data_IF_058170285892
#
_entry.id   IF_058170285892
#
_cell.length_a   1.000
_cell.length_b   1.000
_cell.length_c   1.000
_cell.angle_alpha   90.00
_cell.angle_beta   90.00
_cell.angle_gamma   90.00
#
_symmetry.space_group_name_H-M   'P 1'
#
loop_
_entity.id
_entity.type
_entity.pdbx_description
1 polymer ?
#
# COMPACT_ATOMS: atom_id res chain seq x y z
N UNK A 1 24.47 25.14 22.23
CA UNK A 1 25.26 24.81 20.67
C UNK A 1 23.56 24.26 20.28
N UNK A 2 22.34 24.78 18.95
CA UNK A 2 21.66 24.13 18.62
C UNK A 2 21.82 23.63 17.30
N UNK A 3 21.73 21.64 17.48
CA UNK A 3 21.82 20.93 16.37
C UNK A 3 20.43 21.40 15.58
N UNK A 4 20.69 21.46 13.84
CA UNK A 4 19.50 21.41 13.68
C UNK A 4 19.51 19.72 12.67
N UNK A 5 18.48 19.30 13.43
CA UNK A 5 18.15 17.99 12.60
C UNK A 5 17.24 18.04 11.25
N UNK A 6 18.11 16.83 9.60
CA UNK A 6 17.21 17.55 8.87
C UNK A 6 16.39 15.65 8.74
N UNK A 7 14.82 16.04 9.02
CA UNK A 7 14.13 14.56 8.90
C UNK A 7 13.68 14.67 7.29
N UNK A 8 13.53 13.73 6.54
CA UNK A 8 12.83 13.31 5.21
C UNK A 8 11.48 12.85 5.00
N UNK A 9 11.24 13.82 5.09
CA UNK A 9 9.74 13.03 4.72
C UNK A 9 9.30 12.80 3.21
N UNK A 10 9.41 11.33 3.55
CA UNK A 10 8.62 10.43 2.41
C UNK A 10 7.40 9.30 2.53
N UNK A 11 6.34 9.87 3.41
CA UNK A 11 5.27 9.11 3.06
C UNK A 11 4.51 9.12 2.27
N UNK A 12 4.03 10.25 1.31
CA UNK A 12 3.30 9.82 0.24
C UNK A 12 4.09 9.60 -0.90
N UNK A 13 5.60 10.15 -0.81
CA UNK A 13 5.77 9.63 -1.78
C UNK A 13 6.25 7.99 -1.94
N UNK A 14 6.42 6.91 -0.86
CA UNK A 14 6.62 6.02 -0.49
C UNK A 14 5.00 5.50 -1.21
N UNK A 15 4.12 5.89 -0.54
CA UNK A 15 2.63 5.18 -1.00
C UNK A 15 2.20 5.57 -2.37
N UNK A 16 3.00 7.04 -3.47
CA UNK A 16 2.50 7.01 -4.88
C UNK A 16 3.14 5.96 -5.33
N UNK A 17 4.83 5.81 -4.70
CA UNK A 17 5.45 4.80 -5.58
C UNK A 17 4.99 3.58 -5.49
N UNK A 18 4.60 2.66 -4.19
CA UNK A 18 3.91 1.51 -3.85
C UNK A 18 2.79 1.40 -5.25
N UNK A 19 2.04 2.24 -5.17
CA UNK A 19 0.55 2.53 -6.21
C UNK A 19 1.14 2.02 -7.66
N UNK A 20 1.87 3.06 -8.11
CA UNK A 20 3.04 2.74 -9.29
C UNK A 20 3.63 1.29 -9.46
N UNK A 21 3.60 0.53 -8.58
CA UNK A 21 4.46 -0.44 -8.60
C UNK A 21 3.06 -1.65 -9.06
N UNK A 22 1.99 -1.34 -7.85
CA UNK A 22 0.84 -2.34 -7.76
C UNK A 22 0.11 -2.11 -9.34
N UNK A 23 0.23 -1.35 -9.86
CA UNK A 23 -0.06 -0.89 -11.32
C UNK A 23 0.33 -1.77 -12.30
N UNK A 24 1.74 -1.41 -11.94
CA UNK A 24 2.62 -2.35 -13.03
C UNK A 24 2.45 -4.48 -12.78
N UNK A 25 2.63 -4.71 -11.62
CA UNK A 25 1.91 -6.11 -11.04
C UNK A 25 0.74 -6.38 -12.03
N UNK A 26 -0.25 -5.55 -11.48
CA UNK A 26 -1.77 -5.93 -11.83
C UNK A 26 -2.17 -5.85 -13.29
N UNK A 27 -1.25 -5.10 -14.24
CA UNK A 27 -1.03 -5.28 -15.85
C UNK A 27 -0.23 -6.49 -16.10
N UNK A 28 1.14 -7.11 -15.15
CA UNK A 28 1.43 -7.97 -15.30
C UNK A 28 0.79 -9.54 -15.14
N UNK A 29 -0.04 -9.10 -14.34
CA UNK A 29 -1.19 -10.31 -14.16
C UNK A 29 -2.21 -10.72 -15.36
N UNK A 30 -3.00 -9.65 -15.59
CA UNK A 30 -3.71 -9.77 -15.94
C UNK A 30 -3.46 -9.73 -17.98
N UNK A 31 -1.92 -9.49 -18.20
CA UNK A 31 -1.29 -9.95 -19.68
C UNK A 31 -1.43 -11.70 -19.41
N UNK A 32 -0.66 -12.29 -18.05
CA UNK A 32 0.09 -13.70 -17.99
C UNK A 32 -1.14 -14.41 -18.01
N UNK A 33 -2.30 -14.02 -16.89
CA UNK A 33 -3.50 -14.74 -16.33
C UNK A 33 -4.47 -14.80 -17.31
N UNK A 34 -5.36 -13.60 -18.31
CA UNK A 34 -6.09 -12.99 -19.27
C UNK A 34 -7.03 -13.81 -18.12
N UNK A 35 -7.57 -13.44 -16.84
CA UNK A 35 -8.69 -13.54 -15.91
C UNK A 35 -9.92 -12.60 -16.74
N UNK A 36 -11.16 -13.76 -17.30
CA UNK A 36 -12.28 -13.05 -17.55
C UNK A 36 -13.12 -12.32 -16.87
N UNK A 37 -12.97 -11.95 -15.62
CA UNK A 37 -13.59 -11.06 -14.77
C UNK A 37 -12.54 -9.61 -14.06
N UNK A 38 -12.82 -8.89 -13.72
CA UNK A 38 -12.02 -7.83 -12.89
C UNK A 38 -11.29 -8.96 -11.55
N UNK A 39 -9.91 -9.52 -11.22
CA UNK A 39 -9.41 -10.22 -10.39
C UNK A 39 -9.71 -9.44 -8.93
N UNK A 40 -10.32 -10.48 -7.58
CA UNK A 40 -10.65 -10.27 -6.88
C UNK A 40 -8.81 -10.05 -5.83
N UNK A 41 -9.07 -9.03 -4.82
CA UNK A 41 -7.95 -8.82 -4.37
C UNK A 41 -7.36 -9.97 -3.68
N UNK A 42 -8.11 -10.85 -2.26
CA UNK A 42 -7.64 -11.40 -1.73
C UNK A 42 -7.51 -12.81 -2.12
N UNK A 43 -8.30 -13.55 -2.92
CA UNK A 43 -8.29 -14.72 -3.44
C UNK A 43 -7.44 -14.73 -5.02
N UNK A 44 -7.11 -13.75 -5.60
CA UNK A 44 -6.27 -14.10 -6.65
C UNK A 44 -4.98 -13.40 -6.73
N UNK A 45 -5.08 -11.62 -6.45
CA UNK A 45 -4.14 -10.59 -6.62
C UNK A 45 -3.06 -10.60 -5.66
N UNK A 46 -3.39 -11.04 -4.39
CA UNK A 46 -2.62 -11.24 -3.01
C UNK A 46 -2.81 -12.99 -2.03
N UNK A 47 -3.36 -13.82 -3.00
CA UNK A 47 -3.16 -15.41 -2.68
C UNK A 47 -2.08 -16.11 -2.24
N UNK A 48 -0.57 -15.62 -2.71
CA UNK A 48 0.18 -15.70 -2.14
C UNK A 48 1.45 -14.66 -1.13
N UNK A 49 0.28 -13.79 -1.30
CA UNK A 49 1.25 -12.83 -0.15
C UNK A 49 1.58 -11.64 -1.43
N UNK A 50 1.79 -11.91 -2.59
CA UNK A 50 2.79 -10.96 -3.69
C UNK A 50 2.63 -9.16 -3.10
N UNK A 51 1.24 -8.92 -3.29
CA UNK A 51 0.78 -7.79 -2.98
C UNK A 51 1.32 -7.15 -1.36
N UNK A 52 0.87 -7.76 -0.51
CA UNK A 52 1.61 -7.62 0.97
C UNK A 52 3.05 -7.43 1.17
N UNK A 53 3.45 -8.27 0.36
CA UNK A 53 5.35 -8.24 -0.09
C UNK A 53 5.64 -6.67 -0.48
N UNK A 54 4.91 -6.41 -2.04
CA UNK A 54 5.05 -5.37 -2.65
C UNK A 54 5.05 -4.23 -1.44
N UNK A 55 4.10 -4.34 -0.70
CA UNK A 55 3.56 -3.08 0.14
C UNK A 55 4.68 -2.89 1.25
N UNK A 56 5.04 -4.30 1.89
CA UNK A 56 6.06 -4.11 3.02
C UNK A 56 7.31 -3.63 2.29
N UNK A 57 7.69 -4.00 1.37
CA UNK A 57 9.10 -3.35 0.69
C UNK A 57 9.46 -2.02 0.48
N UNK A 58 8.24 -0.78 0.44
CA UNK A 58 8.22 0.42 0.81
C UNK A 58 8.07 0.99 2.13
N UNK A 59 7.79 0.38 2.92
CA UNK A 59 8.13 0.56 4.07
C UNK A 59 9.28 0.78 4.95
N UNK A 60 9.64 1.95 5.18
CA UNK A 60 11.22 2.12 5.89
C UNK A 60 11.54 0.76 7.02
N UNK A 61 12.87 0.43 6.45
CA UNK A 61 13.49 -0.58 6.90
C UNK A 61 14.05 -0.46 8.72
N UNK A 62 14.48 1.24 8.44
CA UNK A 62 15.01 1.52 10.09
C UNK A 62 14.02 2.16 10.93
N UNK A 63 13.68 1.41 12.17
CA UNK A 63 13.06 2.20 13.37
C UNK A 63 13.15 3.54 13.20
N UNK A 64 14.27 4.43 13.30
CA UNK A 64 14.08 5.95 12.85
C UNK A 64 13.55 6.08 11.85
N UNK A 65 13.57 5.87 10.48
CA UNK A 65 12.74 6.26 9.58
C UNK A 65 11.55 6.45 9.98
N UNK A 66 11.03 4.83 10.23
CA UNK A 66 9.68 4.66 10.97
C UNK A 66 8.88 6.02 11.96
N UNK A 67 9.76 6.27 13.11
CA UNK A 67 9.39 7.21 14.04
C UNK A 67 9.51 8.28 13.93
N UNK A 68 10.59 8.65 12.64
CA UNK A 68 10.65 10.24 11.95
C UNK A 68 9.25 10.31 10.76
N UNK A 69 8.91 9.25 10.15
CA UNK A 69 7.41 8.82 9.41
C UNK A 69 6.53 9.77 10.50
N UNK A 70 6.38 8.66 11.38
CA UNK A 70 5.31 9.15 12.23
C UNK A 70 5.69 10.59 13.40
N UNK A 71 6.52 10.87 13.54
CA UNK A 71 6.70 12.34 13.96
C UNK A 71 5.71 13.55 13.48
N UNK A 72 6.20 13.36 11.83
CA UNK A 72 5.57 13.75 10.37
C UNK A 72 4.09 14.00 10.87
N UNK A 73 3.82 12.93 10.56
CA UNK A 73 2.37 12.04 9.77
C UNK A 73 1.25 11.42 11.06
N UNK A 74 1.91 11.75 12.53
CA UNK A 74 1.63 10.61 13.44
C UNK A 74 -0.24 10.77 13.80
N UNK A 75 -1.02 12.10 13.48
CA UNK A 75 -2.38 12.37 13.31
C UNK A 75 -2.82 11.40 12.34
N UNK A 76 -2.32 11.52 11.15
CA UNK A 76 -2.76 10.40 10.37
C UNK A 76 -3.03 9.21 10.27
N UNK A 77 -1.57 8.69 11.14
CA UNK A 77 -0.96 7.21 11.62
C UNK A 77 -1.79 6.69 12.24
N UNK A 78 -2.18 7.56 13.29
CA UNK A 78 -2.67 7.42 14.46
C UNK A 78 -4.14 6.93 14.82
N UNK A 79 -4.81 7.91 13.58
CA UNK A 79 -6.38 7.35 13.13
C UNK A 79 -6.40 6.28 12.37
N UNK A 80 -5.35 5.85 11.69
CA UNK A 80 -5.49 3.98 10.32
C UNK A 80 -5.47 3.39 11.59
N UNK A 81 -3.89 3.60 12.62
CA UNK A 81 -3.99 2.22 13.27
C UNK A 81 -5.09 1.70 14.44
N UNK A 82 -5.79 2.88 15.29
CA UNK A 82 -6.60 2.73 15.76
C UNK A 82 -7.98 2.62 15.32
N UNK A 83 -8.51 2.61 14.19
CA UNK A 83 -9.38 2.28 13.27
C UNK A 83 -9.23 0.82 12.76
N UNK A 84 -7.99 0.11 13.22
CA UNK A 84 -8.02 -1.04 12.61
C UNK A 84 -8.12 -2.28 13.69
N UNK A 85 -8.27 -1.50 14.58
CA UNK A 85 -8.43 -2.62 15.88
C UNK A 85 -7.31 -3.96 16.13
N UNK A 86 -6.20 -3.66 15.81
CA UNK A 86 -4.99 -4.62 16.06
C UNK A 86 -4.84 -4.93 17.25
N UNK A 87 -5.67 -4.80 18.29
CA UNK A 87 -5.13 -5.13 19.55
C UNK A 87 -3.72 -4.35 20.46
N UNK A 88 -3.94 -4.61 21.56
CA UNK A 88 -3.21 -3.87 22.65
C UNK A 88 -1.18 -4.67 22.37
N UNK A 89 -0.78 -4.55 21.26
CA UNK A 89 0.39 -5.03 21.10
C UNK A 89 1.13 -3.62 20.96
N UNK A 90 2.44 -3.77 21.67
CA UNK A 90 3.23 -2.64 22.05
C UNK A 90 4.25 -2.75 21.54
N UNK A 91 4.99 -1.04 21.31
CA UNK A 91 5.26 0.05 20.27
C UNK A 91 6.76 -0.47 19.44
N UNK A 92 6.98 -2.02 19.24
CA UNK A 92 7.88 -2.36 18.07
C UNK A 92 7.49 -2.23 16.80
N UNK A 93 6.24 -2.91 16.87
CA UNK A 93 5.68 -3.03 15.08
C UNK A 93 4.62 -1.65 15.27
N UNK A 94 4.39 -1.20 15.80
CA UNK A 94 3.45 0.29 15.50
C UNK A 94 3.41 1.00 14.45
N UNK A 95 4.58 1.69 13.93
CA UNK A 95 4.83 2.57 13.42
C UNK A 95 5.11 1.66 12.18
N UNK A 96 5.99 0.58 11.84
CA UNK A 96 5.70 0.07 10.64
C UNK A 96 4.59 -0.57 10.45
N UNK A 97 3.59 -0.70 11.17
CA UNK A 97 2.30 -1.48 10.62
C UNK A 97 1.39 -0.27 10.26
N UNK A 98 1.20 1.25 11.00
CA UNK A 98 0.53 2.33 10.73
C UNK A 98 0.98 2.77 9.00
N UNK A 99 2.57 2.31 8.87
CA UNK A 99 2.89 3.18 7.76
C UNK A 99 2.44 1.91 6.52
N UNK A 100 2.58 1.01 7.09
CA UNK A 100 2.08 -0.41 5.84
C UNK A 100 0.90 0.02 5.70
N UNK A 101 -0.01 0.30 6.37
CA UNK A 101 -1.81 0.52 6.51
C UNK A 101 -2.31 1.43 5.57
N UNK A 102 -1.05 2.55 5.84
CA UNK A 102 -1.21 3.70 4.74
C UNK A 102 -1.61 3.46 3.22
N UNK A 103 -0.48 2.84 3.10
CA UNK A 103 0.21 1.92 2.20
C UNK A 103 -0.62 1.40 1.41
N UNK A 104 -1.36 0.82 2.25
CA UNK A 104 -2.08 -0.64 1.70
C UNK A 104 -3.69 -0.02 1.67
N UNK A 105 -4.32 1.34 2.39
CA UNK A 105 -5.55 1.23 2.20
C UNK A 105 -5.49 2.69 1.05
N UNK A 106 -3.96 3.08 0.63
CA UNK A 106 -4.40 4.18 -0.90
C UNK A 106 -4.23 3.03 -1.71
N UNK A 107 -3.52 2.01 -1.72
CA UNK A 107 -3.61 0.94 -3.33
C UNK A 107 -5.16 0.44 -3.11
N UNK A 108 -5.83 0.51 -2.00
CA UNK A 108 -7.12 -0.43 -2.11
C UNK A 108 -8.05 0.53 -1.98
N UNK A 109 -8.16 1.72 -1.74
CA UNK A 109 -8.57 2.66 -2.45
C UNK A 109 -9.03 3.12 -4.09
N UNK A 110 -7.53 2.97 -4.38
CA UNK A 110 -7.57 2.92 -5.72
C UNK A 110 -7.77 1.69 -6.52
N UNK A 111 -7.64 0.33 -6.36
CA UNK A 111 -8.49 -0.76 -6.66
C UNK A 111 -9.84 -0.86 -6.78
N UNK A 112 -10.17 -0.43 -5.71
CA UNK A 112 -11.81 -0.26 -5.64
C UNK A 112 -12.63 0.67 -6.49
N UNK A 113 -11.75 1.94 -6.59
CA UNK A 113 -12.65 2.56 -6.66
C UNK A 113 -12.49 3.02 -8.73
N UNK A 114 -11.00 2.80 -9.47
CA UNK A 114 -10.40 2.82 -10.39
C UNK A 114 -9.95 1.62 -11.37
N UNK A 115 -9.94 0.67 -10.20
CA UNK A 115 -8.96 -0.93 -10.49
C UNK A 115 -10.05 -1.70 -11.81
N UNK A 116 -11.27 -1.69 -11.79
CA UNK A 116 -12.28 -1.96 -12.86
C UNK A 116 -12.36 -1.40 -13.48
N UNK A 117 -12.29 0.07 -14.04
CA UNK A 117 -11.85 0.40 -15.14
C UNK A 117 -10.44 0.25 -15.90
N UNK A 118 -9.58 0.38 -15.21
CA UNK A 118 -7.99 0.15 -15.22
C UNK A 118 -8.18 -0.95 -15.93
N UNK A 119 -8.56 -2.21 -15.38
CA UNK A 119 -8.86 -3.98 -15.96
C UNK A 119 -9.55 -3.55 -17.39
N UNK A 120 -10.41 -2.59 -17.72
CA UNK A 120 -11.38 -2.78 -19.26
C UNK A 120 -10.72 -2.49 -20.03
N UNK A 121 -9.84 -1.40 -19.88
CA UNK A 121 -8.60 -0.84 -20.22
C UNK A 121 -7.71 -1.85 -20.82
N UNK A 122 -6.86 -2.82 -20.10
CA UNK A 122 -5.97 -2.99 -20.57
C UNK A 122 -6.42 -4.42 -21.20
N UNK A 123 -7.94 -4.87 -21.19
CA UNK A 123 -8.49 -6.35 -21.89
C UNK A 123 -9.13 -5.27 -23.18
N UNK A 124 -8.98 -4.08 -23.15
CA UNK A 124 -10.00 -3.70 -24.63
C UNK A 124 -11.44 -3.69 -25.10
N UNK A 125 -11.50 -4.18 -23.40
CA UNK A 125 -13.24 -4.85 -23.72
C UNK A 125 -13.76 -6.13 -23.99
N UNK A 126 -12.35 -7.06 -23.80
CA UNK A 126 -12.81 -8.60 -24.25
C UNK A 126 -13.25 -9.87 -23.24
N UNK A 127 -13.76 -8.46 -22.30
CA UNK A 127 -13.94 -9.42 -21.05
C UNK A 127 -15.99 -9.77 -21.71
N UNK A 128 -16.30 -10.88 -21.15
CA UNK A 128 -17.76 -10.82 -21.44
C UNK A 128 -18.63 -9.81 -20.76
N UNK A 129 -19.88 -9.70 -21.22
CA UNK A 129 -21.15 -9.02 -20.67
C UNK A 129 -21.57 -9.91 -20.03
#
# INVERSE_FOLDING_TARGET
MIKTIKIEDTLHERSEAALNEFKKFFASYVKKNKPLEFPKWRSELNEEGEVDDLISGHVPTTVQEQKDTFYLHGDQLDDLYENLSTGDDPMPNYYKSAIYFFIFNHIFDWYDKEGEAYFYQLTKGRVKK
#
